data_IF_542488887346
#
_entry.id   IF_542488887346
#
_cell.length_a   1.000
_cell.length_b   1.000
_cell.length_c   1.000
_cell.angle_alpha   90.00
_cell.angle_beta   90.00
_cell.angle_gamma   90.00
#
_symmetry.space_group_name_H-M   'P 1'
#
loop_
_entity.id
_entity.type
_entity.pdbx_description
1 polymer ?
#
# COMPACT_ATOMS: atom_id res chain seq x y z
N UNK A 1 8.96 -0.01 22.33
CA UNK A 1 8.78 -1.55 22.42
C UNK A 1 9.14 -2.24 21.14
N UNK A 2 9.12 -1.26 20.09
CA UNK A 2 9.93 -2.30 19.28
C UNK A 2 10.95 -2.66 19.52
N UNK A 3 12.37 -1.73 19.72
CA UNK A 3 13.74 -2.09 20.47
C UNK A 3 13.92 -3.07 21.30
N UNK A 4 12.52 -3.47 21.90
CA UNK A 4 12.61 -4.77 22.60
C UNK A 4 12.27 -6.31 21.94
N UNK A 5 11.71 -6.06 20.91
CA UNK A 5 11.27 -6.58 20.24
C UNK A 5 12.48 -7.33 18.88
N UNK A 6 13.33 -6.31 19.02
CA UNK A 6 14.39 -6.80 18.11
C UNK A 6 15.35 -7.21 18.55
N UNK A 7 15.58 -6.84 20.05
CA UNK A 7 16.48 -7.43 20.77
C UNK A 7 16.73 -8.70 21.14
N UNK A 8 15.25 -8.96 20.97
CA UNK A 8 14.62 -10.75 21.58
C UNK A 8 14.73 -11.38 20.13
N UNK A 9 14.51 -10.77 19.06
CA UNK A 9 15.09 -11.45 17.62
C UNK A 9 16.21 -11.43 17.58
N UNK A 10 17.23 -10.89 17.93
CA UNK A 10 18.52 -11.32 18.06
C UNK A 10 19.41 -11.82 18.54
N UNK A 11 18.16 -12.30 20.13
CA UNK A 11 18.81 -13.20 20.38
C UNK A 11 18.30 -14.48 20.38
N UNK A 12 17.49 -14.68 19.28
CA UNK A 12 16.95 -16.01 18.56
C UNK A 12 15.33 -16.12 19.41
N UNK A 13 14.87 -16.07 19.73
CA UNK A 13 13.82 -15.75 20.41
C UNK A 13 12.73 -15.69 19.42
N UNK A 14 11.61 -16.71 19.38
CA UNK A 14 10.41 -16.81 18.50
C UNK A 14 9.23 -16.20 19.07
N UNK A 15 8.82 -15.08 18.30
CA UNK A 15 7.47 -14.22 19.16
C UNK A 15 6.64 -14.53 17.78
N UNK A 16 5.78 -14.05 18.76
CA UNK A 16 4.36 -13.97 17.55
C UNK A 16 3.74 -12.57 18.13
N UNK A 17 3.20 -11.93 16.87
CA UNK A 17 3.05 -10.57 16.80
C UNK A 17 1.46 -10.75 16.61
N UNK A 18 0.49 -9.88 17.14
CA UNK A 18 -0.87 -9.41 16.40
C UNK A 18 -0.85 -8.29 16.01
N UNK A 19 -1.02 -7.96 15.14
CA UNK A 19 -1.36 -6.87 15.06
C UNK A 19 -2.66 -5.91 14.00
N UNK A 20 -3.00 -4.54 13.99
CA UNK A 20 -3.39 -3.77 12.57
C UNK A 20 -3.05 -2.45 12.44
N UNK A 21 -1.62 -2.62 12.57
CA UNK A 21 -0.58 -1.40 11.85
C UNK A 21 0.36 -2.01 10.89
N UNK A 22 -0.08 -2.18 10.11
CA UNK A 22 0.59 -3.15 8.74
C UNK A 22 2.08 -2.21 8.91
N UNK A 23 2.91 -0.89 8.92
CA UNK A 23 3.83 -1.23 9.48
C UNK A 23 4.72 -1.38 10.32
N UNK A 24 4.07 -1.88 11.76
CA UNK A 24 4.52 -2.51 12.58
C UNK A 24 4.65 -4.02 12.19
N UNK A 25 4.14 -4.52 11.26
CA UNK A 25 4.36 -6.15 10.65
C UNK A 25 5.27 -5.74 10.16
N UNK A 26 5.05 -4.90 8.57
CA UNK A 26 6.37 -4.86 8.02
C UNK A 26 7.67 -4.80 8.33
N UNK A 27 8.01 -4.10 9.58
CA UNK A 27 9.31 -3.74 10.42
C UNK A 27 9.61 -5.16 11.17
N UNK A 28 8.80 -5.47 11.72
CA UNK A 28 9.18 -6.62 12.86
C UNK A 28 8.97 -7.92 11.97
N UNK A 29 8.22 -8.57 11.81
CA UNK A 29 8.06 -9.79 11.14
C UNK A 29 8.52 -10.42 10.39
N UNK A 30 9.19 -11.59 10.20
CA UNK A 30 9.84 -11.88 9.07
C UNK A 30 8.62 -12.83 8.57
N UNK A 31 8.02 -13.59 9.02
CA UNK A 31 6.59 -14.45 8.23
C UNK A 31 5.52 -13.31 9.07
N UNK A 32 4.68 -13.61 8.24
CA UNK A 32 2.84 -12.86 8.56
C UNK A 32 1.96 -13.79 7.84
N UNK A 33 1.09 -13.55 8.13
CA UNK A 33 -0.76 -14.47 7.74
C UNK A 33 -1.56 -12.82 8.23
N UNK A 34 -2.26 -12.25 6.70
CA UNK A 34 -3.11 -11.44 6.44
C UNK A 34 -4.75 -12.11 6.59
N UNK A 35 -5.09 -11.64 7.51
CA UNK A 35 -6.60 -12.51 7.89
C UNK A 35 -7.82 -10.88 7.69
N UNK A 36 -8.26 -12.10 7.40
CA UNK A 36 -9.82 -10.68 7.17
C UNK A 36 -10.90 -11.77 7.37
N UNK A 37 -11.76 -11.31 7.60
CA UNK A 37 -13.48 -12.24 7.65
C UNK A 37 -13.29 -13.31 8.07
N UNK A 38 -12.24 -13.63 9.35
CA UNK A 38 -12.01 -15.19 10.16
C UNK A 38 -11.17 -15.77 9.46
N UNK A 39 -10.55 -15.03 7.58
CA UNK A 39 -9.92 -16.25 6.89
C UNK A 39 -8.52 -15.97 6.65
N UNK A 40 -7.50 -16.65 6.62
CA UNK A 40 -6.34 -16.48 6.29
C UNK A 40 -6.72 -16.33 4.53
N UNK A 41 -6.33 -15.02 4.11
CA UNK A 41 -6.11 -13.79 2.66
C UNK A 41 -4.68 -14.34 2.33
N UNK A 42 -3.51 -14.12 3.04
CA UNK A 42 -2.62 -14.52 2.57
C UNK A 42 -1.33 -14.73 3.95
N UNK A 43 0.12 -15.43 3.33
CA UNK A 43 1.02 -15.89 4.19
C UNK A 43 2.03 -15.86 3.78
N UNK A 44 3.05 -15.41 4.32
CA UNK A 44 4.48 -15.16 3.86
C UNK A 44 5.57 -13.94 4.15
N UNK A 45 6.63 -13.57 3.80
CA UNK A 45 7.49 -12.64 4.29
C UNK A 45 6.84 -11.21 3.48
N UNK A 46 6.60 -10.35 4.19
CA UNK A 46 6.62 -8.65 3.69
C UNK A 46 7.21 -8.27 2.44
N UNK A 47 8.21 -9.06 1.94
CA UNK A 47 8.55 -9.06 0.62
C UNK A 47 7.81 -9.48 -0.19
N UNK A 48 7.76 -10.75 -0.20
CA UNK A 48 6.60 -11.89 -0.69
C UNK A 48 5.35 -11.47 -0.61
N UNK A 49 4.78 -10.57 0.05
CA UNK A 49 3.49 -10.06 -0.33
C UNK A 49 3.24 -8.87 -1.15
N UNK A 50 4.23 -8.00 -1.01
CA UNK A 50 4.20 -6.81 -2.00
C UNK A 50 4.66 -7.46 -3.06
N UNK A 51 5.30 -8.26 -3.27
CA UNK A 51 5.63 -8.73 -4.90
C UNK A 51 4.74 -9.42 -5.63
N UNK A 52 4.08 -10.35 -4.42
CA UNK A 52 2.97 -10.81 -5.57
C UNK A 52 1.40 -10.20 -5.36
N UNK A 53 1.31 -9.35 -4.15
CA UNK A 53 -0.03 -8.40 -4.00
C UNK A 53 -0.15 -7.02 -4.72
N UNK A 54 0.97 -6.23 -4.92
CA UNK A 54 1.12 -5.29 -5.49
C UNK A 54 2.04 -4.54 -6.34
N UNK A 55 2.45 -3.47 -7.28
CA UNK A 55 3.03 -3.23 -7.64
C UNK A 55 4.44 -3.02 -7.21
N UNK A 56 5.56 -2.20 -8.10
CA UNK A 56 6.84 -1.92 -6.84
C UNK A 56 6.75 -0.75 -6.49
N UNK A 57 5.48 0.74 -7.20
CA UNK A 57 5.54 1.81 -6.60
C UNK A 57 4.35 2.39 -6.84
N UNK A 58 3.83 3.00 -5.58
CA UNK A 58 2.49 3.69 -5.90
C UNK A 58 2.41 5.43 -6.11
N UNK A 59 2.17 5.69 -7.14
CA UNK A 59 2.22 7.21 -7.57
C UNK A 59 0.27 8.01 -6.58
N UNK A 60 0.67 8.48 -5.28
CA UNK A 60 -0.16 8.75 -4.34
C UNK A 60 -0.65 10.42 -5.36
N UNK A 61 -2.09 10.46 -5.44
CA UNK A 61 -2.25 11.74 -6.11
C UNK A 61 -3.72 12.41 -4.90
N UNK A 62 -3.20 14.05 -5.10
CA UNK A 62 -4.29 14.60 -4.19
C UNK A 62 -4.94 16.04 -5.39
N UNK A 63 -6.21 16.09 -5.32
CA UNK A 63 -6.51 17.30 -6.62
C UNK A 63 -7.24 18.06 -5.59
N UNK A 64 -7.14 18.32 -4.39
CA UNK A 64 -7.66 19.35 -2.93
C UNK A 64 -8.44 18.77 -1.78
N UNK A 65 -9.52 19.41 -1.49
CA UNK A 65 -10.84 18.80 -0.78
C UNK A 65 -11.86 18.86 -1.60
N UNK A 66 -11.80 17.64 -2.39
CA UNK A 66 -12.54 17.44 -3.42
C UNK A 66 -13.19 15.80 -3.28
N UNK A 67 -13.97 15.50 -4.08
CA UNK A 67 -14.33 14.08 -4.17
C UNK A 67 -13.50 13.30 -4.89
N UNK A 68 -12.70 12.17 -4.65
CA UNK A 68 -11.66 11.60 -5.48
C UNK A 68 -12.05 10.75 -6.84
N UNK A 69 -13.74 10.41 -6.28
CA UNK A 69 -14.02 9.45 -7.61
C UNK A 69 -14.33 9.72 -8.75
N UNK A 70 -14.89 10.69 -9.06
CA UNK A 70 -14.99 11.14 -10.70
C UNK A 70 -13.39 11.16 -11.35
N UNK A 71 -12.39 11.40 -10.38
CA UNK A 71 -10.81 10.88 -11.25
C UNK A 71 -10.77 9.67 -11.65
N UNK A 72 -10.69 8.40 -11.26
CA UNK A 72 -10.64 7.46 -11.25
C UNK A 72 -10.73 6.94 -12.56
N UNK A 73 -12.18 7.67 -13.91
CA UNK A 73 -12.06 7.93 -15.06
C UNK A 73 -11.29 8.20 -15.74
N UNK A 74 -10.53 9.29 -15.36
CA UNK A 74 -9.73 10.28 -16.02
C UNK A 74 -8.21 9.63 -15.78
N UNK A 75 -8.06 9.00 -15.11
CA UNK A 75 -6.69 8.22 -14.95
C UNK A 75 -6.44 6.75 -15.30
N UNK A 76 -7.53 6.22 -15.86
CA UNK A 76 -8.02 4.84 -16.41
C UNK A 76 -6.58 4.74 -17.28
N UNK A 77 -5.70 3.36 -17.40
CA UNK A 77 -4.45 3.32 -18.09
C UNK A 77 -3.69 4.14 -17.63
N UNK A 78 -3.42 5.10 -17.09
CA UNK A 78 -1.93 5.27 -16.75
C UNK A 78 -1.33 4.40 -15.57
N UNK A 79 -2.35 3.31 -15.15
CA UNK A 79 -1.12 2.63 -14.14
C UNK A 79 -1.76 1.09 -14.01
N UNK A 80 -0.97 0.53 -13.56
CA UNK A 80 -1.77 -1.32 -13.84
C UNK A 80 -3.44 -0.92 -13.18
N UNK A 81 -2.95 -0.61 -12.12
CA UNK A 81 -4.26 -0.64 -10.89
C UNK A 81 -4.34 0.63 -10.31
N UNK A 82 -5.84 1.48 -10.22
CA UNK A 82 -6.32 2.79 -9.71
C UNK A 82 -7.13 2.62 -8.08
N UNK A 83 -7.12 2.73 -6.74
CA UNK A 83 -7.44 2.93 -6.11
C UNK A 83 -8.14 4.15 -5.73
N UNK A 84 -9.37 4.47 -5.22
CA UNK A 84 -9.56 5.82 -4.68
C UNK A 84 -9.80 5.89 -3.58
N UNK A 85 -9.28 6.47 -2.66
CA UNK A 85 -9.68 6.82 -1.51
C UNK A 85 -10.13 8.57 -1.41
N UNK A 86 -11.02 9.26 -0.15
CA UNK A 86 -11.55 9.64 -0.33
C UNK A 86 -11.14 11.11 -0.60
N UNK A 87 -9.55 11.28 -0.10
CA UNK A 87 -8.82 12.52 -0.35
C UNK A 87 -7.62 12.09 -1.25
N UNK A 88 -7.67 10.60 -2.03
CA UNK A 88 -6.90 10.73 -2.85
C UNK A 88 -6.53 9.45 -3.41
N UNK A 89 -5.86 9.35 -4.86
CA UNK A 89 -5.97 8.27 -5.43
C UNK A 89 -4.63 7.88 -5.55
N UNK A 90 -4.79 6.07 -5.59
CA UNK A 90 -3.52 5.32 -5.19
C UNK A 90 -3.36 4.91 -7.10
N UNK A 91 -2.22 5.06 -7.50
CA UNK A 91 -2.24 4.56 -9.17
C UNK A 91 -0.56 3.20 -8.41
N UNK A 92 -1.24 2.30 -9.22
CA UNK A 92 -0.46 1.31 -8.87
C UNK A 92 0.81 1.09 -10.19
N UNK A 93 1.56 0.69 -10.08
CA UNK A 93 2.34 0.84 -11.49
C UNK A 93 4.14 0.23 -11.13
N UNK A 94 4.71 -0.06 -11.69
CA UNK A 94 6.38 -0.52 -11.65
C UNK A 94 6.94 0.97 -11.42
N UNK A 95 6.75 1.75 -12.73
CA UNK A 95 7.42 3.25 -12.17
C UNK A 95 5.94 4.08 -11.62
N UNK A 96 5.69 5.04 -10.48
CA UNK A 96 5.34 5.69 -10.18
C UNK A 96 5.28 6.82 -10.85
N UNK A 97 6.97 7.60 -11.27
CA UNK A 97 7.25 8.63 -12.43
C UNK A 97 6.82 8.25 -13.51
N UNK A 98 6.44 7.29 -14.23
CA UNK A 98 6.06 7.00 -15.42
C UNK A 98 4.13 7.15 -15.66
N UNK A 99 3.74 6.91 -14.47
CA UNK A 99 2.55 6.93 -14.02
C UNK A 99 1.96 8.31 -13.85
N UNK A 100 2.71 9.09 -13.23
CA UNK A 100 2.55 10.43 -13.29
C UNK A 100 2.56 11.64 -14.22
N UNK A 101 3.31 10.97 -15.20
CA UNK A 101 4.22 11.78 -16.81
C UNK A 101 2.64 11.24 -17.71
N UNK A 102 1.80 10.24 -17.51
CA UNK A 102 0.92 9.58 -17.70
C UNK A 102 -0.26 10.73 -17.81
N UNK A 103 -0.74 10.58 -16.55
CA UNK A 103 -1.25 11.64 -15.81
C UNK A 103 -1.30 13.39 -16.31
N UNK A 104 0.33 13.91 -16.14
CA UNK A 104 0.10 15.14 -16.67
C UNK A 104 -0.25 15.40 -18.42
N UNK A 105 0.42 13.90 -19.20
CA UNK A 105 0.02 14.20 -20.38
C UNK A 105 -1.33 14.57 -20.68
N UNK A 106 -2.27 13.54 -19.73
CA UNK A 106 -3.89 13.80 -20.06
C UNK A 106 -4.37 15.28 -19.30
N UNK A 107 -3.62 16.15 -19.48
CA UNK A 107 -3.72 17.62 -18.48
C UNK A 107 -4.48 17.56 -17.11
N UNK A 108 -4.06 16.77 -16.52
CA UNK A 108 -4.42 16.35 -14.94
C UNK A 108 -3.37 17.08 -14.60
N UNK A 109 -3.81 18.20 -13.51
CA UNK A 109 -2.65 18.68 -12.38
C UNK A 109 -3.36 18.38 -10.94
N UNK A 110 -2.62 17.50 -10.51
CA UNK A 110 -2.73 16.94 -8.97
C UNK A 110 -2.48 18.04 -8.11
N UNK A 111 -2.68 18.43 -7.09
CA UNK A 111 -2.33 19.20 -5.93
C UNK A 111 -0.89 18.71 -5.30
N UNK A 112 -1.35 17.70 -5.06
CA UNK A 112 -0.14 16.96 -4.36
C UNK A 112 0.37 15.79 -5.31
N UNK A 113 1.69 15.16 -5.21
CA UNK A 113 2.33 13.91 -5.62
C UNK A 113 3.19 13.24 -4.62
N UNK A 114 3.18 12.15 -4.39
CA UNK A 114 3.75 11.35 -3.64
C UNK A 114 4.15 10.25 -4.49
N UNK A 115 5.50 9.99 -4.86
CA UNK A 115 5.82 8.30 -5.56
C UNK A 115 6.68 8.24 -4.33
N UNK A 116 5.83 6.48 -4.21
CA UNK A 116 6.67 6.05 -3.28
C UNK A 116 6.54 4.56 -3.66
N UNK A 117 7.63 3.89 -2.76
CA UNK A 117 7.18 2.27 -3.32
C UNK A 117 6.20 1.45 -2.28
N UNK A 118 5.33 0.56 -2.69
CA UNK A 118 4.73 -0.31 -1.76
C UNK A 118 4.65 -0.74 -1.01
N UNK A 119 4.06 -0.97 -0.16
CA UNK A 119 3.79 -1.03 1.50
C UNK A 119 2.75 -2.38 1.60
N UNK A 120 2.80 -3.31 2.96
CA UNK A 120 2.13 -3.99 3.51
C UNK A 120 0.67 -3.46 3.06
N UNK A 121 0.37 -2.14 3.75
CA UNK A 121 -0.80 -1.57 3.64
C UNK A 121 -1.48 -1.67 2.34
N UNK A 122 -0.47 -1.68 1.32
CA UNK A 122 -1.07 -1.42 0.30
C UNK A 122 -1.71 -3.09 -0.43
N UNK A 123 -0.78 -3.77 0.15
CA UNK A 123 -1.65 -5.52 0.21
C UNK A 123 -2.68 -5.66 0.97
N UNK A 124 -2.68 -5.25 1.59
CA UNK A 124 -4.00 -5.21 3.10
C UNK A 124 -5.22 -4.72 1.74
N UNK A 125 -5.14 -3.57 1.38
CA UNK A 125 -6.10 -2.89 0.72
C UNK A 125 -6.30 -3.79 -0.29
N UNK A 126 -5.91 -4.28 -1.48
CA UNK A 126 -5.96 -4.97 -2.73
C UNK A 126 -6.73 -6.21 -2.09
N UNK A 127 -6.14 -6.83 -1.25
CA UNK A 127 -7.35 -8.27 -0.59
C UNK A 127 -7.95 -8.29 0.00
N UNK A 128 -8.45 -6.74 0.93
CA UNK A 128 -9.90 -6.75 1.22
C UNK A 128 -10.53 -5.47 1.05
N UNK A 129 -10.07 -4.43 0.32
CA UNK A 129 -10.76 -3.22 -0.47
C UNK A 129 -11.16 -2.23 0.16
N UNK A 130 -10.23 -2.33 1.55
CA UNK A 130 -10.20 -1.26 3.08
C UNK A 130 -9.15 -0.79 3.37
N UNK A 131 -8.75 0.30 3.59
CA UNK A 131 -8.17 0.36 4.89
C UNK A 131 -8.04 0.38 6.42
N UNK A 132 -7.11 -0.02 7.03
CA UNK A 132 -7.00 -0.59 8.62
C UNK A 132 -7.16 1.20 9.48
N UNK A 133 -6.53 2.41 8.78
CA UNK A 133 -6.48 3.14 9.65
C UNK A 133 -7.67 4.38 8.67
N UNK A 134 -8.58 4.68 9.76
CA UNK A 134 -9.60 5.81 8.89
C UNK A 134 -9.37 7.09 9.50
#
# INVERSE_FOLDING_TARGET
MWDQLYRLKHAGVTQILTTHYMDEAEQLCDRLVVMHDGRISALGSPAELIRRYSTREVAELRFGVVDHAPYEAQVTGCAERVEVLPDRLLLYADSGDAAVSAVHARGLEPAQVLVRRSSLEDVFLTLTGRTLVD
#
